data_IF_825514912485
#
_entry.id   IF_825514912485
#
_cell.length_a   1.000
_cell.length_b   1.000
_cell.length_c   1.000
_cell.angle_alpha   90.00
_cell.angle_beta   90.00
_cell.angle_gamma   90.00
#
_symmetry.space_group_name_H-M   'P 1'
#
loop_
_entity.id
_entity.type
_entity.pdbx_description
1 polymer ?
#
# COMPACT_ATOMS: atom_id res chain seq x y z
N UNK A 1 -2.24 -13.80 25.75
CA UNK A 1 -1.58 -14.27 24.25
C UNK A 1 -2.77 -13.16 23.38
N UNK A 2 -2.45 -12.44 23.11
CA UNK A 2 -2.98 -11.55 21.87
C UNK A 2 -3.05 -12.38 20.50
N UNK A 3 -4.35 -12.76 19.72
CA UNK A 3 -4.54 -13.48 18.31
C UNK A 3 -4.85 -12.97 17.54
N UNK A 4 -3.96 -12.81 16.48
CA UNK A 4 -3.78 -12.15 15.11
C UNK A 4 -4.30 -13.08 13.89
N UNK A 5 -4.87 -12.54 12.85
CA UNK A 5 -5.23 -12.99 11.34
C UNK A 5 -4.58 -12.07 10.37
N UNK A 6 -3.38 -12.57 9.45
CA UNK A 6 -2.69 -11.73 8.68
C UNK A 6 -3.08 -12.28 7.49
N UNK A 7 -3.64 -11.24 6.28
CA UNK A 7 -4.02 -12.17 5.43
C UNK A 7 -2.66 -12.08 4.30
N UNK A 8 -3.16 -12.28 3.06
CA UNK A 8 -2.51 -12.54 2.12
C UNK A 8 -0.62 -13.27 2.25
N UNK A 9 -0.59 -14.21 2.75
CA UNK A 9 0.76 -14.46 4.15
C UNK A 9 1.90 -15.19 3.00
N UNK A 10 1.30 -15.74 1.64
CA UNK A 10 2.35 -15.73 0.73
C UNK A 10 3.19 -14.55 -0.39
N UNK A 11 2.46 -13.54 0.16
CA UNK A 11 2.74 -12.51 -0.46
C UNK A 11 3.74 -11.62 0.13
N UNK A 12 4.68 -10.48 -0.65
CA UNK A 12 5.73 -10.13 0.52
C UNK A 12 5.69 -9.17 1.40
N UNK A 13 4.30 -8.57 1.83
CA UNK A 13 4.35 -8.16 2.87
C UNK A 13 3.56 -9.12 4.03
N UNK A 14 2.98 -10.29 3.64
CA UNK A 14 3.17 -11.20 4.12
C UNK A 14 3.82 -11.97 4.87
N UNK A 15 4.80 -12.38 4.10
CA UNK A 15 6.08 -13.10 4.77
C UNK A 15 7.20 -11.80 5.49
N UNK A 16 6.94 -10.33 5.43
CA UNK A 16 7.69 -9.25 6.07
C UNK A 16 6.70 -9.66 7.75
N UNK A 17 5.76 -9.22 7.83
CA UNK A 17 5.17 -9.15 9.04
C UNK A 17 5.22 -10.76 9.62
N UNK A 18 4.78 -11.70 9.29
CA UNK A 18 5.51 -13.42 9.52
C UNK A 18 6.88 -13.12 10.21
N UNK A 19 8.05 -12.96 9.74
CA UNK A 19 9.43 -12.73 9.99
C UNK A 19 9.12 -11.89 11.26
N UNK A 20 8.79 -10.35 11.47
CA UNK A 20 8.75 -9.93 12.47
C UNK A 20 8.04 -10.30 13.67
N UNK A 21 6.95 -10.76 13.48
CA UNK A 21 6.05 -11.84 14.36
C UNK A 21 6.57 -12.78 15.46
N UNK A 22 7.34 -13.71 14.30
CA UNK A 22 8.29 -14.82 14.74
C UNK A 22 9.70 -13.87 15.67
N UNK A 23 10.01 -12.84 15.06
CA UNK A 23 10.79 -12.14 15.74
C UNK A 23 10.40 -11.57 17.12
N UNK A 24 9.60 -11.13 17.33
CA UNK A 24 8.93 -10.56 19.07
C UNK A 24 8.34 -11.90 19.77
N UNK A 25 7.95 -13.24 18.97
CA UNK A 25 7.55 -13.92 20.22
C UNK A 25 8.45 -14.60 20.71
N UNK A 26 10.16 -14.98 19.53
CA UNK A 26 10.92 -15.19 19.98
C UNK A 26 12.26 -14.32 21.47
N UNK A 27 11.53 -12.86 21.62
CA UNK A 27 11.85 -12.40 22.31
C UNK A 27 11.15 -12.15 24.00
N UNK A 28 9.85 -13.06 23.68
CA UNK A 28 8.99 -12.90 25.01
C UNK A 28 7.84 -12.17 24.93
N UNK A 29 7.49 -12.09 23.66
CA UNK A 29 6.13 -11.18 23.07
C UNK A 29 5.29 -12.40 23.10
N UNK A 30 4.08 -12.35 24.11
CA UNK A 30 2.52 -12.73 24.07
C UNK A 30 1.83 -12.83 22.72
N UNK A 31 2.04 -13.37 21.81
CA UNK A 31 1.30 -12.97 20.52
C UNK A 31 1.40 -14.44 20.22
N UNK A 32 -0.09 -15.17 19.30
CA UNK A 32 -0.51 -15.95 18.60
C UNK A 32 -1.04 -15.49 17.30
N UNK A 33 -0.56 -16.00 16.65
CA UNK A 33 -1.14 -16.09 14.87
C UNK A 33 -1.27 -16.79 14.10
N UNK A 34 -2.29 -16.52 13.32
CA UNK A 34 -2.40 -17.82 11.87
C UNK A 34 -2.70 -16.53 10.72
N UNK A 35 -2.35 -17.40 9.57
CA UNK A 35 -2.29 -16.83 8.29
C UNK A 35 -3.51 -17.23 7.55
N UNK A 36 -3.88 -16.07 6.32
CA UNK A 36 -4.81 -16.58 5.47
C UNK A 36 -4.26 -15.92 3.69
N UNK A 37 -4.49 -16.84 2.86
CA UNK A 37 -3.97 -16.86 1.27
C UNK A 37 -5.24 -17.38 0.61
N UNK A 38 -4.90 -17.09 -0.69
CA UNK A 38 -6.24 -17.86 -1.61
C UNK A 38 -5.48 -19.11 -2.05
N UNK A 39 -3.56 -19.85 -1.96
CA UNK A 39 -3.10 -21.12 -1.90
C UNK A 39 -3.00 -21.52 -0.68
N UNK A 40 -2.42 -22.88 -0.60
CA UNK A 40 -1.67 -23.39 0.59
C UNK A 40 -0.27 -22.50 0.66
N UNK A 41 0.11 -22.19 1.95
CA UNK A 41 1.69 -21.77 1.78
C UNK A 41 2.19 -22.45 3.08
N UNK A 42 3.41 -22.78 2.94
CA UNK A 42 4.67 -23.58 3.46
C UNK A 42 5.73 -22.58 3.93
N UNK A 43 5.27 -21.70 4.98
CA UNK A 43 5.95 -20.77 5.29
C UNK A 43 6.22 -20.93 7.30
N UNK A 44 7.57 -21.52 7.66
CA UNK A 44 7.93 -21.38 8.95
C UNK A 44 7.16 -20.53 10.12
N UNK A 45 7.14 -19.21 9.68
CA UNK A 45 6.93 -18.00 10.53
C UNK A 45 5.12 -17.78 10.73
N UNK A 46 4.15 -18.86 9.48
CA UNK A 46 2.66 -19.45 9.64
C UNK A 46 2.61 -21.18 10.08
N UNK A 47 2.64 -20.99 11.53
CA UNK A 47 2.70 -22.23 11.44
C UNK A 47 1.15 -22.88 11.54
N UNK A 48 -0.05 -22.39 11.60
CA UNK A 48 -1.44 -22.17 10.94
C UNK A 48 -1.87 -21.21 10.32
N UNK A 49 -2.38 -22.00 9.15
CA UNK A 49 -2.89 -20.99 7.56
C UNK A 49 -4.50 -21.77 7.39
N UNK A 50 -4.89 -20.66 7.02
CA UNK A 50 -6.07 -21.29 5.66
C UNK A 50 -6.65 -20.60 4.75
N UNK A 51 -6.84 -21.39 3.80
CA UNK A 51 -7.71 -20.92 2.38
C UNK A 51 -8.52 -19.67 2.56
N UNK A 52 -8.53 -19.04 1.88
CA UNK A 52 -10.15 -17.83 1.47
C UNK A 52 -10.17 -17.04 -0.23
N UNK A 53 -11.20 -17.38 -0.63
CA UNK A 53 -11.28 -16.89 -2.16
C UNK A 53 -10.39 -15.62 -2.16
N UNK A 54 -10.23 -15.24 -3.90
CA UNK A 54 -9.22 -14.04 -3.91
C UNK A 54 -10.41 -13.48 -3.70
N UNK A 55 -9.72 -11.75 -3.62
CA UNK A 55 -10.73 -11.02 -3.58
C UNK A 55 -11.59 -10.32 -4.89
N UNK A 56 -11.32 -10.63 -5.48
CA UNK A 56 -12.10 -10.64 -6.86
C UNK A 56 -13.13 -11.45 -7.12
N UNK A 57 -13.40 -13.14 -5.87
CA UNK A 57 -14.21 -13.50 -6.18
C UNK A 57 -15.30 -13.17 -4.96
N UNK A 58 -16.86 -13.89 -5.58
CA UNK A 58 -17.99 -12.86 -4.79
C UNK A 58 -18.15 -13.90 -3.40
N UNK A 59 -16.89 -15.26 -3.49
CA UNK A 59 -17.12 -15.98 -1.66
C UNK A 59 -16.03 -15.11 -0.58
N UNK A 60 -15.13 -14.17 -1.22
CA UNK A 60 -14.17 -13.56 -0.26
C UNK A 60 -15.16 -13.00 0.87
N UNK A 61 -16.09 -12.40 0.85
CA UNK A 61 -16.76 -11.46 2.04
C UNK A 61 -16.76 -12.44 2.95
N UNK A 62 -17.49 -13.93 2.39
CA UNK A 62 -17.88 -15.02 3.32
C UNK A 62 -16.80 -15.59 4.28
N UNK A 63 -15.92 -16.00 3.14
CA UNK A 63 -14.50 -17.16 3.13
C UNK A 63 -14.00 -16.03 4.89
N UNK A 64 -13.89 -14.50 4.72
CA UNK A 64 -13.11 -13.47 5.70
C UNK A 64 -14.16 -13.48 6.80
N UNK A 65 -15.31 -13.58 7.14
CA UNK A 65 -16.22 -13.64 7.72
C UNK A 65 -15.97 -15.64 8.35
N UNK A 66 -15.82 -16.28 7.70
CA UNK A 66 -15.94 -17.50 8.19
C UNK A 66 -14.15 -17.78 8.97
N UNK A 67 -13.20 -16.95 8.50
CA UNK A 67 -12.19 -17.07 9.25
C UNK A 67 -12.32 -16.17 10.43
N UNK A 68 -11.92 -15.17 10.51
CA UNK A 68 -12.76 -13.92 11.51
C UNK A 68 -13.19 -14.97 12.68
N UNK A 69 -14.83 -15.78 12.32
CA UNK A 69 -15.19 -16.00 13.27
C UNK A 69 -14.69 -17.64 13.87
N UNK A 70 -13.84 -18.24 13.18
CA UNK A 70 -13.29 -19.63 13.27
C UNK A 70 -11.93 -19.29 14.18
N UNK A 71 -11.64 -18.15 13.94
CA UNK A 71 -9.67 -18.23 14.56
C UNK A 71 -9.55 -17.45 15.90
N UNK A 72 -11.16 -16.25 15.92
CA UNK A 72 -11.52 -15.41 16.78
C UNK A 72 -10.22 -14.67 16.95
N UNK A 73 -9.79 -13.65 16.21
CA UNK A 73 -8.57 -12.74 16.37
C UNK A 73 -8.65 -11.80 17.31
N UNK A 74 -7.93 -11.16 17.88
CA UNK A 74 -8.45 -9.92 18.33
C UNK A 74 -7.75 -8.88 17.31
N UNK A 75 -6.95 -8.84 16.17
CA UNK A 75 -7.05 -8.10 15.16
C UNK A 75 -6.28 -8.67 14.09
N UNK A 76 -7.05 -8.46 13.34
CA UNK A 76 -6.92 -8.66 11.39
C UNK A 76 -5.89 -7.61 10.90
N UNK A 77 -4.87 -7.90 10.10
CA UNK A 77 -4.44 -7.23 9.49
C UNK A 77 -4.40 -7.36 8.06
N UNK A 78 -4.84 -6.71 7.67
CA UNK A 78 -4.91 -6.75 5.90
C UNK A 78 -3.40 -6.45 5.11
N UNK A 79 -2.93 -7.00 3.87
CA UNK A 79 -1.65 -7.40 3.88
C UNK A 79 -1.42 -7.26 1.98
N UNK A 80 -3.11 -7.62 1.74
CA UNK A 80 -3.19 -7.36 0.27
C UNK A 80 -4.31 -6.29 -0.33
N UNK A 81 -3.51 -5.33 -1.72
CA UNK A 81 -4.14 -4.39 -1.80
C UNK A 81 -5.00 -4.17 -2.68
N UNK A 82 -5.37 -5.13 -3.24
CA UNK A 82 -6.86 -5.62 -3.63
C UNK A 82 -7.98 -5.95 -2.77
N UNK A 83 -7.62 -6.58 -1.25
CA UNK A 83 -8.95 -6.88 -0.57
C UNK A 83 -9.16 -5.86 0.46
N UNK A 84 -8.70 -4.66 0.24
CA UNK A 84 -8.67 -3.41 1.09
C UNK A 84 -10.33 -3.39 0.58
N UNK A 85 -10.81 -2.17 -0.17
CA UNK A 85 -12.09 -2.43 -0.40
C UNK A 85 -13.09 -2.96 0.45
N UNK A 86 -13.08 -4.22 0.09
CA UNK A 86 -14.24 -5.21 0.62
C UNK A 86 -14.19 -5.38 1.87
N UNK A 87 -12.55 -5.65 2.57
CA UNK A 87 -12.59 -5.88 4.06
C UNK A 87 -12.57 -4.57 4.52
N UNK A 88 -12.47 -3.34 4.42
CA UNK A 88 -12.70 -2.31 4.61
C UNK A 88 -14.89 -2.16 5.20
N UNK A 89 -15.35 -2.59 3.87
CA UNK A 89 -16.58 -2.74 4.06
C UNK A 89 -17.50 -3.92 4.84
N UNK A 90 -16.38 -5.13 4.51
CA UNK A 90 -16.81 -6.00 5.56
C UNK A 90 -16.41 -5.88 7.19
N UNK A 91 -15.18 -5.03 7.48
CA UNK A 91 -14.55 -4.56 8.83
C UNK A 91 -16.56 -3.64 9.56
N UNK A 92 -16.65 -2.72 8.83
CA UNK A 92 -17.84 -1.90 9.22
C UNK A 92 -19.23 -3.20 9.28
N UNK A 93 -19.65 -3.59 8.30
CA UNK A 93 -20.80 -4.48 8.57
C UNK A 93 -20.64 -5.53 9.61
N UNK A 94 -19.53 -5.64 10.23
CA UNK A 94 -19.38 -6.61 11.53
C UNK A 94 -19.40 -5.78 12.72
N UNK A 95 -18.93 -4.62 12.18
CA UNK A 95 -18.65 -3.67 13.42
C UNK A 95 -17.22 -3.69 14.35
N UNK A 96 -15.96 -3.97 13.25
CA UNK A 96 -14.95 -4.77 14.11
C UNK A 96 -13.83 -4.16 13.60
N UNK A 97 -14.45 -2.35 13.14
CA UNK A 97 -13.11 -1.59 12.52
C UNK A 97 -12.26 -0.67 13.67
N UNK A 98 -13.08 -0.71 14.60
CA UNK A 98 -12.04 0.67 15.66
C UNK A 98 -11.27 -0.35 16.73
N UNK A 99 -10.12 0.24 16.93
CA UNK A 99 -9.18 -0.21 18.06
C UNK A 99 -10.19 -0.97 19.30
N UNK A 100 -9.91 -1.81 20.50
CA UNK A 100 -10.28 -1.91 21.57
C UNK A 100 -11.77 -2.74 21.66
N UNK A 101 -12.24 -2.77 20.58
CA UNK A 101 -13.92 -3.49 21.35
C UNK A 101 -13.82 -4.98 21.04
N UNK A 102 -12.72 -5.61 20.92
CA UNK A 102 -12.90 -6.99 20.75
C UNK A 102 -11.94 -7.40 19.40
N UNK A 103 -12.28 -7.97 18.62
CA UNK A 103 -11.96 -8.20 17.13
C UNK A 103 -11.74 -7.01 16.25
N UNK A 104 -10.63 -6.38 16.14
CA UNK A 104 -10.72 -5.43 14.95
C UNK A 104 -10.23 -5.66 14.01
N UNK A 105 -10.12 -5.29 12.93
CA UNK A 105 -9.53 -4.88 11.43
C UNK A 105 -8.90 -3.60 11.69
N UNK A 106 -7.35 -3.90 10.96
CA UNK A 106 -6.53 -2.61 10.71
C UNK A 106 -6.46 -2.00 9.71
N UNK A 107 -7.55 -1.39 9.77
CA UNK A 107 -7.64 -0.59 8.12
C UNK A 107 -8.52 0.72 7.91
N UNK A 108 -8.64 1.05 7.53
CA UNK A 108 -8.51 3.14 7.06
C UNK A 108 -10.85 2.64 6.71
N UNK A 109 -11.13 3.80 6.90
CA UNK A 109 -12.75 3.75 6.74
C UNK A 109 -12.65 3.19 4.98
N UNK A 110 -13.97 2.93 4.44
CA UNK A 110 -14.37 2.36 3.54
C UNK A 110 -14.07 3.17 2.11
N UNK A 111 -14.68 4.44 2.68
CA UNK A 111 -14.50 5.39 1.19
C UNK A 111 -12.62 5.82 1.30
N UNK A 112 -11.85 6.01 2.33
CA UNK A 112 -10.81 6.45 2.13
C UNK A 112 -9.47 5.21 1.88
N UNK A 113 -10.37 3.83 1.51
CA UNK A 113 -9.66 2.74 1.40
C UNK A 113 -9.68 2.51 -0.13
N UNK A 114 -11.24 2.83 -0.79
CA UNK A 114 -11.70 2.41 -2.18
C UNK A 114 -11.15 3.55 -2.73
N UNK A 115 -11.10 5.06 -2.37
CA UNK A 115 -9.92 6.12 -2.85
C UNK A 115 -8.24 5.46 -3.34
N UNK A 116 -8.10 5.47 -2.44
CA UNK A 116 -6.14 4.80 -1.66
C UNK A 116 -6.29 3.63 -3.08
N UNK A 117 -7.17 2.22 -3.33
CA UNK A 117 -7.12 1.94 -4.41
C UNK A 117 -7.37 2.04 -6.09
N UNK A 118 -7.64 3.13 -6.12
CA UNK A 118 -8.05 3.67 -7.56
C UNK A 118 -6.69 4.80 -7.78
N UNK A 119 -5.61 4.32 -8.02
CA UNK A 119 -4.57 5.78 -8.60
C UNK A 119 -5.40 6.80 -9.47
N UNK A 120 -6.33 7.14 -10.15
CA UNK A 120 -6.92 7.97 -10.43
C UNK A 120 -7.48 8.85 -9.57
N UNK A 121 -8.54 8.41 -8.47
CA UNK A 121 -8.75 8.80 -7.69
C UNK A 121 -8.03 9.03 -6.41
N UNK A 122 -6.86 8.68 -6.02
CA UNK A 122 -5.98 8.92 -5.36
C UNK A 122 -5.68 10.17 -5.81
N UNK A 123 -4.99 10.44 -7.36
CA UNK A 123 -4.48 11.97 -7.87
C UNK A 123 -5.61 12.76 -7.63
N UNK A 124 -7.15 12.87 -8.23
CA UNK A 124 -7.88 13.78 -8.36
C UNK A 124 -7.76 13.95 -6.39
N UNK A 125 -7.85 13.16 -5.62
CA UNK A 125 -8.33 13.40 -4.13
C UNK A 125 -6.87 14.69 -3.79
N UNK A 126 -5.66 13.76 -3.97
CA UNK A 126 -4.06 14.53 -4.11
C UNK A 126 -4.20 15.91 -4.33
N UNK A 127 -4.89 16.06 -5.70
CA UNK A 127 -4.52 17.35 -6.39
C UNK A 127 -5.59 18.41 -5.36
N UNK A 128 -6.76 17.27 -5.62
CA UNK A 128 -7.50 19.28 -5.00
C UNK A 128 -7.32 19.72 -3.26
N UNK A 129 -6.39 18.69 -2.59
CA UNK A 129 -6.02 18.44 -1.51
C UNK A 129 -4.14 19.82 -1.30
N UNK A 130 -4.28 20.13 -2.63
CA UNK A 130 -2.87 20.75 -2.97
C UNK A 130 -1.79 19.98 -1.98
N UNK A 131 -1.42 18.86 -2.65
CA UNK A 131 -0.39 17.75 -2.27
C UNK A 131 0.15 17.22 -3.53
N UNK A 132 1.44 17.67 -3.48
CA UNK A 132 2.15 17.08 -4.92
C UNK A 132 2.22 16.29 -5.34
N UNK A 133 2.14 16.07 -6.79
CA UNK A 133 1.69 14.78 -7.47
C UNK A 133 2.49 15.11 -8.96
N UNK A 134 2.71 13.88 -9.59
CA UNK A 134 2.98 14.51 -11.12
C UNK A 134 1.66 14.54 -12.02
N UNK A 135 1.76 15.33 -12.73
CA UNK A 135 0.44 15.81 -14.12
C UNK A 135 0.01 14.23 -14.51
N UNK A 136 -1.01 14.27 -14.28
CA UNK A 136 -1.77 13.27 -14.17
C UNK A 136 -3.00 13.41 -15.63
N UNK A 137 -3.67 12.05 -16.42
CA UNK A 137 -4.56 11.99 -17.31
C UNK A 137 -4.66 11.03 -17.01
N UNK A 138 -6.23 10.28 -17.90
CA UNK A 138 -6.44 8.83 -18.49
C UNK A 138 -5.93 8.66 -19.64
N UNK A 139 -5.36 7.29 -20.10
CA UNK A 139 -4.98 7.74 -21.51
C UNK A 139 -5.77 7.65 -22.74
N UNK A 140 -7.46 7.69 -21.92
CA UNK A 140 -8.39 7.96 -23.03
C UNK A 140 -8.53 9.24 -23.60
N UNK A 141 -7.56 10.16 -22.89
CA UNK A 141 -7.81 11.57 -23.40
C UNK A 141 -6.67 11.69 -24.60
N UNK A 142 -6.14 10.70 -24.78
CA UNK A 142 -5.53 10.84 -26.05
C UNK A 142 -5.64 10.20 -26.84
N UNK A 143 -5.35 10.71 -28.45
CA UNK A 143 -5.51 9.58 -29.63
C UNK A 143 -4.15 8.48 -30.04
N UNK A 144 -3.33 8.77 -29.54
CA UNK A 144 -1.89 7.85 -29.30
C UNK A 144 -0.97 8.16 -28.37
N UNK A 145 0.49 7.36 -28.39
CA UNK A 145 1.27 7.45 -27.78
C UNK A 145 1.61 9.28 -27.90
N UNK A 146 2.08 9.42 -28.90
CA UNK A 146 3.00 10.63 -29.62
C UNK A 146 2.23 12.12 -28.48
N UNK A 147 0.53 12.11 -28.80
CA UNK A 147 0.15 13.15 -28.04
C UNK A 147 0.38 13.00 -26.56
N UNK A 148 0.11 12.02 -25.87
CA UNK A 148 0.58 11.45 -24.37
C UNK A 148 2.08 12.37 -23.88
N UNK A 149 3.16 11.87 -24.98
CA UNK A 149 4.27 12.32 -24.60
C UNK A 149 4.43 13.88 -25.14
N UNK A 150 3.77 14.57 -26.42
CA UNK A 150 3.55 16.07 -26.06
C UNK A 150 2.91 16.45 -24.58
N UNK A 151 1.73 16.04 -24.62
CA UNK A 151 1.23 16.57 -23.40
C UNK A 151 1.85 16.35 -21.86
N UNK A 152 3.06 15.38 -22.04
CA UNK A 152 3.75 15.24 -20.64
C UNK A 152 5.05 16.64 -20.90
N UNK A 153 5.56 16.85 -22.07
CA UNK A 153 6.33 17.62 -21.95
C UNK A 153 7.68 16.25 -21.98
N UNK A 154 7.89 15.31 -22.21
CA UNK A 154 8.63 14.27 -21.86
C UNK A 154 8.29 12.91 -21.61
N UNK A 155 9.35 11.81 -20.98
CA UNK A 155 9.04 11.03 -20.74
C UNK A 155 7.62 10.75 -19.88
N UNK A 156 6.62 9.44 -20.21
CA UNK A 156 5.52 9.36 -19.35
C UNK A 156 5.66 8.11 -18.79
N UNK A 157 4.65 7.74 -17.59
CA UNK A 157 4.34 6.72 -17.12
C UNK A 157 3.11 5.96 -17.23
N UNK A 158 2.46 4.96 -18.13
CA UNK A 158 1.50 4.64 -17.63
C UNK A 158 1.12 3.11 -17.16
N UNK A 159 -0.15 3.20 -16.53
CA UNK A 159 -0.10 2.25 -15.61
C UNK A 159 -1.40 2.04 -15.54
N UNK A 160 -1.92 0.72 -15.29
CA UNK A 160 -3.37 0.37 -14.66
C UNK A 160 -3.97 1.40 -13.48
N UNK A 161 -5.08 1.69 -13.72
CA UNK A 161 -5.36 2.32 -11.83
C UNK A 161 -5.91 1.66 -10.73
N UNK A 162 -5.71 0.38 -11.16
CA UNK A 162 -6.08 -0.60 -9.78
C UNK A 162 -5.11 -1.80 -10.33
N UNK A 163 -4.33 -1.51 -9.57
CA UNK A 163 -2.93 -2.92 -9.53
C UNK A 163 -2.10 -2.61 -8.55
N UNK A 164 -1.17 -3.92 -8.60
CA UNK A 164 0.10 -3.69 -7.27
C UNK A 164 1.19 -4.19 -7.86
N UNK A 165 2.15 -4.38 -7.22
CA UNK A 165 3.82 -4.69 -7.54
C UNK A 165 3.97 -4.51 -8.63
N UNK A 166 3.74 -3.60 -8.94
CA UNK A 166 4.51 -2.60 -10.22
C UNK A 166 3.96 -3.55 -12.07
N UNK A 167 2.75 -4.54 -11.63
CA UNK A 167 2.26 -5.01 -12.75
C UNK A 167 1.65 -4.00 -13.83
N UNK A 168 1.99 -4.14 -15.06
CA UNK A 168 1.15 -3.35 -16.14
C UNK A 168 1.97 -1.45 -16.27
N UNK A 169 2.85 -0.89 -15.53
CA UNK A 169 3.21 -0.37 -15.64
C UNK A 169 4.65 0.36 -17.05
N UNK A 170 4.24 1.22 -17.03
CA UNK A 170 5.40 1.15 -18.73
C UNK A 170 5.84 2.48 -18.33
N UNK A 171 7.32 2.96 -18.51
CA UNK A 171 7.64 3.84 -19.31
C UNK A 171 7.86 4.00 -20.52
N UNK A 172 7.32 4.84 -21.11
CA UNK A 172 7.15 5.67 -22.51
C UNK A 172 7.88 6.89 -22.58
N UNK A 173 9.23 6.31 -23.25
CA UNK A 173 9.81 7.61 -23.89
C UNK A 173 9.93 7.85 -25.35
N UNK A 174 9.46 7.20 -26.14
CA UNK A 174 9.04 7.36 -27.54
C UNK A 174 7.71 6.56 -27.77
N UNK A 175 6.84 7.00 -28.44
CA UNK A 175 5.55 6.64 -29.21
C UNK A 175 5.61 4.93 -29.67
N UNK A 176 6.95 4.31 -30.20
CA UNK A 176 7.00 2.82 -29.95
C UNK A 176 6.79 1.93 -28.78
N UNK A 177 7.18 2.59 -27.50
CA UNK A 177 7.35 1.78 -26.66
C UNK A 177 6.00 1.25 -26.12
N UNK A 178 4.66 1.65 -26.72
CA UNK A 178 3.65 1.26 -25.82
C UNK A 178 2.82 1.02 -26.85
N UNK A 179 2.36 -0.24 -27.49
CA UNK A 179 0.66 -0.11 -28.18
C UNK A 179 -0.36 0.64 -27.75
N UNK A 180 -0.81 1.96 -28.02
CA UNK A 180 -1.66 2.65 -27.99
C UNK A 180 -3.05 1.83 -27.64
N UNK A 181 -3.24 1.26 -28.56
CA UNK A 181 -4.66 0.56 -28.63
C UNK A 181 -4.64 -0.74 -27.90
N UNK A 182 -3.71 -0.69 -27.19
CA UNK A 182 -3.71 -1.67 -25.56
C UNK A 182 -4.52 -1.00 -24.69
N UNK A 183 -4.67 0.37 -24.98
CA UNK A 183 -4.71 0.93 -23.57
C UNK A 183 -6.52 1.53 -23.55
N UNK A 184 -6.57 2.27 -22.21
CA UNK A 184 -7.95 2.31 -21.99
C UNK A 184 -8.02 3.33 -21.05
N UNK A 185 -9.62 3.34 -20.68
CA UNK A 185 -10.00 3.95 -19.12
C UNK A 185 -9.45 3.53 -18.02
N UNK A 186 -8.97 2.35 -18.10
CA UNK A 186 -8.42 1.46 -16.62
C UNK A 186 -6.94 1.77 -16.51
N UNK A 187 -6.50 2.83 -17.38
CA UNK A 187 -5.14 3.08 -17.73
C UNK A 187 -4.95 4.52 -17.01
N UNK A 188 -3.83 5.18 -15.94
CA UNK A 188 -3.75 6.26 -16.05
C UNK A 188 -2.18 6.95 -16.50
N UNK A 189 -2.37 7.99 -17.39
CA UNK A 189 -0.79 8.36 -17.61
C UNK A 189 -0.59 9.58 -16.58
N UNK A 190 1.30 9.55 -16.36
CA UNK A 190 1.26 10.39 -15.71
C UNK A 190 2.84 10.87 -15.92
N UNK A 191 2.96 12.15 -16.14
CA UNK A 191 4.74 12.53 -15.87
C UNK A 191 5.20 11.67 -15.58
N UNK A 192 6.38 11.25 -16.29
CA UNK A 192 7.87 10.95 -15.37
C UNK A 192 8.20 12.05 -14.11
N UNK A 193 8.92 11.24 -12.95
CA UNK A 193 9.66 12.13 -11.90
C UNK A 193 10.92 11.64 -12.35
N UNK A 194 11.96 12.45 -12.59
CA UNK A 194 13.15 11.50 -13.31
C UNK A 194 14.48 11.38 -11.69
N UNK A 195 14.13 11.83 -10.47
CA UNK A 195 14.76 11.81 -9.47
C UNK A 195 14.66 10.89 -8.76
N UNK A 196 15.29 10.90 -7.57
CA UNK A 196 15.41 10.08 -6.77
C UNK A 196 14.20 9.75 -5.69
N UNK A 197 14.18 8.24 -5.75
CA UNK A 197 12.34 7.45 -5.27
C UNK A 197 12.81 7.04 -3.88
N UNK A 198 11.86 7.02 -3.34
CA UNK A 198 11.36 7.17 -1.89
C UNK A 198 10.13 6.01 -1.61
N UNK A 199 10.28 5.34 -0.42
CA UNK A 199 8.75 4.04 -0.46
C UNK A 199 9.16 4.87 1.56
N UNK A 200 7.96 6.10 1.95
CA UNK A 200 7.69 6.52 3.13
C UNK A 200 7.16 5.34 3.82
N UNK A 201 7.46 4.44 4.69
CA UNK A 201 6.37 3.54 5.86
C UNK A 201 6.06 4.53 6.51
N UNK A 202 4.52 4.23 6.71
CA UNK A 202 3.66 5.26 7.47
C UNK A 202 2.86 4.65 8.47
N UNK A 203 2.63 4.64 10.00
CA UNK A 203 1.67 4.44 10.75
C UNK A 203 1.43 5.96 10.93
N UNK A 204 -0.44 5.48 10.72
CA UNK A 204 -0.99 6.84 11.31
C UNK A 204 -2.03 6.27 12.40
N UNK A 205 -2.23 6.45 13.74
CA UNK A 205 -2.65 6.29 14.78
C UNK A 205 -4.57 6.81 14.55
N UNK A 206 -5.12 6.13 14.07
CA UNK A 206 -6.63 6.53 14.53
C UNK A 206 -7.36 6.83 15.26
N UNK A 207 -6.23 6.82 15.96
CA UNK A 207 -7.22 7.42 17.84
C UNK A 207 -6.43 8.81 17.88
N UNK A 208 -5.06 9.50 17.37
CA UNK A 208 -4.80 10.74 17.84
C UNK A 208 -4.43 11.40 16.28
N UNK A 209 -4.78 11.13 15.36
CA UNK A 209 -3.97 10.96 13.75
C UNK A 209 -2.56 11.14 13.90
N UNK A 210 -2.07 11.07 14.53
CA UNK A 210 -0.18 11.54 14.35
C UNK A 210 0.25 10.18 13.64
N UNK A 211 0.91 10.92 13.01
CA UNK A 211 2.27 9.93 12.08
C UNK A 211 3.77 9.83 12.20
N UNK A 212 3.57 8.44 12.76
CA UNK A 212 5.03 7.94 12.89
C UNK A 212 5.18 7.45 11.09
N UNK A 213 6.29 8.01 10.64
CA UNK A 213 7.29 7.81 9.40
C UNK A 213 8.53 7.23 9.41
N UNK A 214 9.00 6.52 8.77
CA UNK A 214 9.78 5.55 8.46
C UNK A 214 10.39 5.59 6.84
N UNK A 215 11.68 6.74 6.92
CA UNK A 215 12.05 6.83 5.26
C UNK A 215 12.94 5.69 4.46
N UNK A 216 12.66 5.10 3.52
CA UNK A 216 13.45 4.13 2.63
C UNK A 216 13.48 4.88 1.44
N UNK A 217 14.93 5.03 0.87
CA UNK A 217 15.22 5.37 -0.54
C UNK A 217 15.15 3.98 -0.93
N UNK A 218 14.78 4.03 -2.51
CA UNK A 218 14.81 2.58 -3.12
C UNK A 218 16.25 2.88 -4.41
N UNK A 219 17.18 2.25 -3.96
CA UNK A 219 18.49 2.01 -4.60
C UNK A 219 19.11 1.19 -5.95
N UNK A 220 17.61 0.97 -6.15
CA UNK A 220 17.52 -0.14 -7.27
C UNK A 220 16.16 -0.74 -7.53
N UNK A 221 15.52 -0.58 -9.22
CA UNK A 221 14.04 -0.26 -9.25
C UNK A 221 14.09 -1.97 -9.92
N UNK A 222 13.40 -2.52 -10.34
CA UNK A 222 13.24 -3.75 -10.70
C UNK A 222 13.03 -4.05 -12.69
N UNK A 223 12.65 -3.19 -12.39
CA UNK A 223 12.63 -2.63 -14.05
C UNK A 223 13.34 -1.01 -14.67
N UNK A 224 14.45 -1.38 -13.88
CA UNK A 224 15.45 -0.03 -14.19
C UNK A 224 15.15 1.47 -13.90
N UNK A 225 14.18 2.09 -14.36
CA UNK A 225 13.76 3.24 -14.04
C UNK A 225 12.87 3.52 -13.27
N UNK A 226 11.66 2.33 -13.44
CA UNK A 226 10.05 2.01 -13.39
C UNK A 226 10.27 0.79 -12.42
N UNK A 227 8.78 0.38 -11.31
CA UNK A 227 8.51 -1.09 -11.04
C UNK A 227 8.84 -0.79 -9.71
N UNK A 228 9.10 -1.69 -9.21
CA UNK A 228 8.96 -2.42 -6.99
C UNK A 228 10.92 -1.92 -7.09
N UNK A 229 11.29 -1.86 -6.08
CA UNK A 229 12.29 -1.66 -5.40
C UNK A 229 12.95 -3.34 -4.95
N UNK A 230 14.11 -3.32 -5.71
CA UNK A 230 14.82 -4.77 -5.70
C UNK A 230 16.03 -4.27 -4.01
N UNK A 231 16.31 -2.90 -4.11
CA UNK A 231 17.17 -2.65 -3.13
C UNK A 231 16.44 -1.33 -2.52
N UNK A 232 16.81 -1.32 -1.15
CA UNK A 232 16.12 -0.01 -0.40
C UNK A 232 17.34 -0.10 1.06
N UNK A 233 17.91 1.86 1.42
CA UNK A 233 17.82 1.69 2.38
C UNK A 233 17.37 3.08 3.07
N UNK A 234 17.74 2.69 4.02
CA UNK A 234 17.23 3.27 5.14
C UNK A 234 17.24 4.90 5.35
N UNK A 235 16.63 5.71 5.25
CA UNK A 235 17.33 7.26 5.54
C UNK A 235 16.77 8.01 6.83
N UNK A 236 18.12 9.10 7.06
CA UNK A 236 17.32 10.11 8.68
C UNK A 236 16.33 10.73 7.80
N UNK A 237 14.85 10.76 8.24
CA UNK A 237 13.65 11.82 7.78
C UNK A 237 14.35 13.01 7.98
N UNK A 238 14.96 13.51 8.96
CA UNK A 238 15.66 15.26 8.95
C UNK A 238 16.12 15.21 7.62
N UNK A 239 16.90 14.27 6.83
CA UNK A 239 17.68 15.08 6.01
C UNK A 239 17.34 15.13 4.70
N UNK A 240 15.24 14.36 4.78
CA UNK A 240 14.60 14.46 3.93
C UNK A 240 13.46 14.51 4.03
N UNK A 241 13.19 15.77 4.85
CA UNK A 241 12.32 16.60 5.83
C UNK A 241 11.05 16.60 4.83
N UNK A 242 11.60 17.37 3.63
CA UNK A 242 10.03 17.57 2.47
C UNK A 242 9.45 16.23 1.92
N UNK A 243 10.37 15.09 1.98
CA UNK A 243 9.81 13.51 1.64
C UNK A 243 8.29 13.49 2.96
N UNK A 244 9.14 13.27 4.17
CA UNK A 244 8.64 13.49 4.83
C UNK A 244 7.03 13.67 5.03
N UNK A 245 7.30 15.49 5.28
CA UNK A 245 6.27 16.26 5.37
C UNK A 245 5.12 15.85 3.87
N UNK A 246 5.42 15.83 2.56
CA UNK A 246 4.85 15.22 1.51
C UNK A 246 4.04 14.14 2.02
N UNK A 247 4.96 12.63 2.78
CA UNK A 247 4.18 11.53 2.96
C UNK A 247 2.89 11.73 4.56
N UNK A 248 3.11 12.78 5.08
CA UNK A 248 1.99 13.16 6.13
C UNK A 248 0.78 14.27 5.47
N UNK A 249 0.94 15.03 4.70
CA UNK A 249 -0.15 15.79 3.83
C UNK A 249 -1.20 14.44 3.05
N UNK A 250 0.04 13.61 2.60
CA UNK A 250 -1.09 12.63 1.35
C UNK A 250 -1.77 11.97 2.24
N UNK A 251 -1.27 11.46 3.68
CA UNK A 251 -2.05 10.17 4.29
C UNK A 251 -2.96 11.31 5.01
N UNK A 252 -2.97 12.23 5.37
CA UNK A 252 -3.83 13.35 6.07
C UNK A 252 -4.94 13.90 4.60
N UNK A 253 -4.35 14.13 3.94
CA UNK A 253 -5.52 14.54 2.49
C UNK A 253 -6.51 13.39 1.91
N UNK A 254 -6.17 11.80 2.22
CA UNK A 254 -7.04 11.11 2.09
C UNK A 254 -7.52 10.76 3.01
N UNK A 255 -7.42 11.16 4.54
CA UNK A 255 -8.09 10.37 6.01
C UNK A 255 -7.54 9.14 5.96
N UNK A 256 -6.42 8.40 6.00
CA UNK A 256 -5.97 7.42 5.66
C UNK A 256 -5.79 7.01 7.50
N UNK A 257 -5.61 5.78 8.05
CA UNK A 257 -5.27 5.19 9.21
C UNK A 257 -4.77 3.92 8.83
N UNK A 258 -3.96 3.57 10.60
CA UNK A 258 -2.79 2.72 10.52
C UNK A 258 -1.76 2.34 9.61
N UNK A 259 -1.20 1.09 8.81
CA UNK A 259 -0.24 0.92 7.93
C UNK A 259 -0.31 1.33 6.53
N UNK A 260 0.65 2.41 6.14
CA UNK A 260 0.46 3.03 4.78
C UNK A 260 2.31 2.82 4.32
N UNK A 261 1.97 2.60 2.99
CA UNK A 261 3.28 2.28 2.57
C UNK A 261 3.11 3.65 0.89
N UNK A 262 4.05 4.34 0.85
CA UNK A 262 3.91 5.54 -0.25
C UNK A 262 5.18 5.53 -1.53
N UNK A 263 4.93 5.81 -2.54
CA UNK A 263 6.06 5.60 -3.30
C UNK A 263 6.14 7.71 -3.79
N UNK A 264 6.76 8.19 -3.28
CA UNK A 264 7.43 9.29 -3.30
C UNK A 264 8.41 9.31 -4.01
N UNK A 265 8.84 10.35 -5.39
CA UNK A 265 9.57 10.63 -6.22
C UNK A 265 10.28 11.88 -6.37
N UNK A 266 11.46 12.09 -6.68
CA UNK A 266 11.78 13.60 -6.94
C UNK A 266 11.52 13.95 -8.42
N UNK A 267 10.64 15.14 -8.75
CA UNK A 267 10.32 15.63 -10.11
C UNK A 267 11.96 16.07 -10.62
N UNK A 268 12.05 16.66 -11.82
CA UNK A 268 12.94 17.48 -12.05
C UNK A 268 13.69 18.69 -11.55
N UNK A 269 12.49 19.24 -11.22
CA UNK A 269 12.89 20.73 -9.98
C UNK A 269 13.64 19.91 -8.53
N UNK A 270 13.14 18.93 -8.51
CA UNK A 270 13.44 17.98 -6.97
C UNK A 270 12.53 18.31 -5.90
N UNK A 271 11.47 18.62 -6.47
CA UNK A 271 10.24 19.00 -5.20
C UNK A 271 9.91 17.33 -5.49
N UNK A 272 9.88 16.82 -4.08
CA UNK A 272 9.05 15.03 -3.75
C UNK A 272 7.46 15.15 -4.25
N UNK A 273 7.12 14.51 -4.67
CA UNK A 273 5.74 14.07 -5.80
C UNK A 273 5.60 12.62 -5.49
N UNK A 274 3.97 12.69 -5.01
CA UNK A 274 3.49 11.40 -4.19
C UNK A 274 3.27 10.23 -6.23
N UNK A 275 3.44 9.49 -6.50
CA UNK A 275 3.25 8.51 -7.41
C UNK A 275 2.23 7.45 -6.98
N UNK A 276 2.37 7.07 -5.81
CA UNK A 276 1.07 5.60 -5.14
C UNK A 276 0.99 6.03 -3.79
N UNK A 277 -0.07 5.28 -2.74
CA UNK A 277 -0.17 5.23 -2.08
C UNK A 277 -0.79 3.72 -1.63
N UNK A 278 -0.21 3.06 -0.97
CA UNK A 278 -0.98 1.82 -0.24
C UNK A 278 -1.40 1.51 0.88
N UNK A 279 -2.50 1.86 1.31
CA UNK A 279 -3.39 1.34 2.47
C UNK A 279 -3.01 0.10 3.25
N UNK A 280 -1.63 -0.17 3.37
CA UNK A 280 -1.25 -1.17 4.10
C UNK A 280 0.23 -1.65 4.73
N UNK A 281 0.70 -2.50 5.54
CA UNK A 281 2.23 -2.98 5.56
C UNK A 281 2.56 -3.33 4.20
N UNK A 282 3.81 -2.63 3.24
CA UNK A 282 4.63 -3.08 2.44
C UNK A 282 5.25 -4.08 2.25
N UNK A 283 6.05 -4.73 1.37
CA UNK A 283 7.07 -5.47 1.47
C UNK A 283 8.43 -4.64 1.82
N UNK A 284 8.78 -3.51 1.93
CA UNK A 284 9.61 -2.80 3.35
C UNK A 284 9.73 -2.79 4.93
N UNK A 285 7.94 -2.96 4.85
CA UNK A 285 8.05 -2.76 6.81
C UNK A 285 8.89 -3.29 7.50
N UNK A 286 9.61 -4.76 6.68
CA UNK A 286 11.05 -5.09 7.45
C UNK A 286 11.93 -3.86 8.00
N UNK A 287 12.45 -3.60 7.17
CA UNK A 287 13.05 -2.21 7.28
C UNK A 287 13.12 -1.22 8.19
N UNK A 288 11.04 -1.40 8.86
CA UNK A 288 10.64 -0.10 9.73
C UNK A 288 9.64 -1.19 10.64
N UNK A 289 10.48 -1.76 11.87
CA UNK A 289 9.77 -2.72 12.49
C UNK A 289 9.20 -1.75 13.80
N UNK A 290 9.34 -0.82 14.06
CA UNK A 290 8.84 0.22 14.71
C UNK A 290 7.48 0.66 14.41
N UNK A 291 7.13 0.72 12.84
CA UNK A 291 5.59 0.87 12.61
C UNK A 291 4.75 -0.41 13.16
N UNK A 292 5.48 -1.50 12.91
CA UNK A 292 4.40 -2.48 13.55
C UNK A 292 4.02 -2.47 15.42
N UNK A 293 5.31 -2.51 15.81
CA UNK A 293 5.43 -1.87 17.09
C UNK A 293 4.41 -0.81 17.48
N UNK A 294 4.32 -0.20 17.13
CA UNK A 294 3.60 1.25 17.19
C UNK A 294 1.87 0.77 17.07
N UNK A 295 1.67 0.14 15.81
CA UNK A 295 0.45 -0.40 15.69
C UNK A 295 -0.21 -1.59 16.09
N UNK A 296 0.60 -2.47 17.12
CA UNK A 296 0.07 -3.45 18.13
C UNK A 296 -0.06 -2.84 19.20
N UNK A 297 1.04 -2.34 19.78
CA UNK A 297 0.85 -1.44 20.81
C UNK A 297 -0.45 -0.59 21.09
N UNK A 298 -0.90 0.30 19.71
CA UNK A 298 -2.37 0.88 20.10
C UNK A 298 -3.46 -0.22 19.83
N UNK A 299 -3.31 -1.38 18.89
CA UNK A 299 -4.67 -1.60 18.38
C UNK A 299 -4.86 -2.84 19.48
N UNK A 300 -3.88 -3.71 20.17
CA UNK A 300 -4.31 -4.30 21.03
C UNK A 300 -4.30 -4.38 22.65
N UNK A 301 -4.21 -2.86 22.70
CA UNK A 301 -3.83 -1.69 24.17
C UNK A 301 -5.40 -2.37 25.18
#
# INVERSE_FOLDING_TARGET
MRRLLITGIGGPAGIALGEQLAERAARGAELDWVGVDIQPIDDPNYPRSALVARADDAGYPHDMRQAIVRFEPDLVIPTVADELPQMAVLAEAMGIRTPGAGSAVMISSAPATAIAADKLLTMWALDRAGVAIPRFAVATDFADARAALAWGGGPIVVKPRVSRGGRGVVLVETPDDLDWTTTGAVQIVQTFAGGDEYSPQVYRSPLTGESTVVVLQKTELKQGRVGNAVSTVRVDGDEVRDVVDTAVAAVEALDLTGPLDLDIRRDDSGTPVVLEINARFGANSAKAPELLGAALGEWLA
#
